data_IF_114113429056
#
_entry.id   IF_114113429056
#
_cell.length_a   1.000
_cell.length_b   1.000
_cell.length_c   1.000
_cell.angle_alpha   90.00
_cell.angle_beta   90.00
_cell.angle_gamma   90.00
#
_symmetry.space_group_name_H-M   'P 1'
#
loop_
_entity.id
_entity.type
_entity.pdbx_description
1 polymer ?
#
# COMPACT_ATOMS: atom_id res chain seq x y z
N UNK A 1 9.77 13.17 3.26
CA UNK A 1 11.13 13.44 3.41
C UNK A 1 11.00 13.17 5.28
N UNK A 2 10.14 13.66 5.84
CA UNK A 2 10.16 13.48 7.36
C UNK A 2 10.27 11.75 7.69
N UNK A 3 8.97 11.25 7.44
CA UNK A 3 9.19 9.37 7.53
C UNK A 3 10.46 8.70 7.23
N UNK A 4 11.12 9.05 6.30
CA UNK A 4 12.73 8.20 6.60
C UNK A 4 13.99 8.82 6.93
N UNK A 5 13.55 9.76 8.24
CA UNK A 5 14.31 10.50 8.59
C UNK A 5 14.85 9.86 10.13
N UNK A 6 13.23 9.49 10.76
CA UNK A 6 13.72 9.17 11.98
C UNK A 6 14.21 7.39 11.84
N UNK A 7 14.37 6.90 11.11
CA UNK A 7 15.10 5.42 10.83
C UNK A 7 16.42 5.30 10.16
N UNK A 8 17.30 6.34 9.63
CA UNK A 8 18.19 6.54 8.98
C UNK A 8 19.27 6.98 9.79
N UNK A 9 20.49 6.82 10.13
CA UNK A 9 21.61 7.41 10.62
C UNK A 9 22.52 8.50 9.81
N UNK A 10 22.31 7.73 8.50
CA UNK A 10 23.09 8.11 6.89
C UNK A 10 22.18 8.10 5.58
N UNK A 11 22.46 8.92 4.89
CA UNK A 11 22.02 9.38 3.65
C UNK A 11 22.02 7.83 3.06
N UNK A 12 22.79 7.00 3.22
CA UNK A 12 23.04 5.76 2.16
C UNK A 12 22.19 4.27 2.87
N UNK A 13 21.32 4.64 4.11
CA UNK A 13 20.39 3.71 4.24
C UNK A 13 19.09 4.79 4.28
N UNK A 14 18.91 5.90 4.16
CA UNK A 14 17.97 6.41 3.42
C UNK A 14 17.55 5.42 2.26
N UNK A 15 18.87 5.40 1.19
CA UNK A 15 18.81 5.49 -0.35
C UNK A 15 18.51 3.77 -0.36
N UNK A 16 19.15 2.92 0.69
CA UNK A 16 19.04 1.21 0.49
C UNK A 16 17.43 1.24 1.09
N UNK A 17 16.80 2.41 2.10
CA UNK A 17 15.60 1.46 2.60
C UNK A 17 14.45 2.76 1.43
N UNK A 18 15.02 3.25 0.25
CA UNK A 18 14.07 3.72 -0.74
C UNK A 18 14.29 2.97 -1.78
N UNK A 19 15.37 2.12 -2.49
CA UNK A 19 15.54 0.92 -3.29
C UNK A 19 14.34 0.54 -3.44
N UNK A 20 13.39 -0.32 -2.60
CA UNK A 20 12.24 -1.10 -2.65
C UNK A 20 11.07 -0.44 -3.35
N UNK A 21 10.93 0.77 -3.30
CA UNK A 21 10.42 2.24 -3.72
C UNK A 21 10.55 2.90 -5.05
N UNK A 22 11.44 2.35 -5.35
CA UNK A 22 12.07 2.83 -6.99
C UNK A 22 12.07 1.72 -8.02
N UNK A 23 11.43 0.96 -7.81
CA UNK A 23 10.95 -0.80 -8.50
C UNK A 23 9.87 -0.30 -9.30
N UNK A 24 9.78 -0.73 -10.44
CA UNK A 24 8.18 -0.56 -11.21
C UNK A 24 7.33 -2.04 -11.10
N UNK A 25 7.92 -2.80 -10.52
CA UNK A 25 7.46 -4.65 -9.78
C UNK A 25 7.97 -4.65 -8.88
N UNK A 26 7.31 -5.24 -7.62
CA UNK A 26 7.82 -5.53 -6.32
C UNK A 26 7.83 -7.16 -6.16
N UNK A 27 8.63 -7.72 -5.72
CA UNK A 27 8.88 -9.42 -5.58
C UNK A 27 7.93 -9.29 -4.23
N UNK A 28 6.78 -10.31 -4.20
CA UNK A 28 5.54 -10.34 -3.20
C UNK A 28 6.49 -11.75 -2.52
N UNK A 29 6.60 -11.55 -1.25
CA UNK A 29 6.44 -12.75 -0.22
C UNK A 29 5.83 -13.84 -0.01
N UNK A 30 6.01 -15.32 -0.37
CA UNK A 30 4.78 -15.98 -1.33
C UNK A 30 4.00 -16.75 0.30
N UNK A 31 4.64 -16.35 1.54
CA UNK A 31 3.99 -16.52 2.90
C UNK A 31 3.25 -15.36 2.95
N UNK A 32 3.53 -14.12 3.16
CA UNK A 32 2.61 -13.07 2.87
C UNK A 32 1.35 -13.09 1.91
N UNK A 33 1.94 -13.54 0.88
CA UNK A 33 0.77 -13.12 -0.17
C UNK A 33 -0.42 -14.60 0.36
N UNK A 34 -0.01 -15.49 0.74
CA UNK A 34 -0.84 -16.60 0.90
C UNK A 34 -1.79 -16.20 2.03
N UNK A 35 -1.12 -15.60 2.80
CA UNK A 35 -2.14 -15.26 4.15
C UNK A 35 -2.58 -13.85 4.07
N UNK A 36 -2.72 -13.09 3.22
CA UNK A 36 -3.09 -11.41 2.67
C UNK A 36 -3.41 -11.56 1.93
N UNK A 37 -3.38 -12.03 0.75
CA UNK A 37 -4.04 -11.60 -0.76
C UNK A 37 -4.90 -12.44 -0.90
N UNK A 38 -6.06 -12.59 -0.54
CA UNK A 38 -7.22 -13.25 -0.13
C UNK A 38 -8.13 -13.09 -1.71
N UNK A 39 -8.87 -14.01 -2.14
CA UNK A 39 -9.72 -13.35 -3.24
C UNK A 39 -11.01 -12.99 -2.59
N UNK A 40 -11.19 -12.91 -1.49
CA UNK A 40 -12.16 -12.10 -0.60
C UNK A 40 -12.44 -10.64 -0.54
N UNK A 41 -10.76 -10.69 -0.68
CA UNK A 41 -10.41 -8.75 -0.49
C UNK A 41 -10.49 -8.24 -2.18
N UNK A 42 -10.85 -9.19 -2.78
CA UNK A 42 -10.73 -8.54 -4.62
C UNK A 42 -12.13 -7.55 -4.65
N UNK A 43 -13.11 -7.22 -3.93
CA UNK A 43 -14.54 -6.09 -4.08
C UNK A 43 -13.33 -5.05 -2.81
N UNK A 44 -12.90 -5.24 -2.34
CA UNK A 44 -12.17 -3.98 -1.67
C UNK A 44 -11.33 -3.48 -2.32
N UNK A 45 -10.05 -4.13 -2.43
CA UNK A 45 -9.06 -3.70 -3.43
C UNK A 45 -9.64 -2.81 -4.94
N UNK A 46 -10.58 -3.52 -5.40
CA UNK A 46 -11.57 -3.04 -7.12
C UNK A 46 -11.78 -1.45 -6.42
N UNK A 47 -12.55 -1.57 -5.44
CA UNK A 47 -13.28 -0.16 -4.93
C UNK A 47 -11.72 0.63 -4.13
N UNK A 48 -10.94 0.43 -3.61
CA UNK A 48 -9.60 1.13 -3.18
C UNK A 48 -9.31 1.64 -4.44
N UNK A 49 -8.88 0.90 -5.58
CA UNK A 49 -8.16 1.45 -6.41
C UNK A 49 -9.07 2.67 -7.29
N UNK A 50 -10.42 1.85 -7.53
CA UNK A 50 -10.50 3.28 -8.77
C UNK A 50 -11.06 4.45 -7.29
N UNK A 51 -11.27 4.51 -6.39
CA UNK A 51 -11.08 5.61 -5.18
C UNK A 51 -9.78 6.40 -5.36
N UNK A 52 -8.93 5.69 -4.99
CA UNK A 52 -7.28 6.16 -5.15
C UNK A 52 -7.36 6.71 -6.55
N UNK A 53 -7.32 6.66 -7.37
CA UNK A 53 -6.89 7.07 -8.82
C UNK A 53 -8.15 8.56 -9.26
N UNK A 54 -9.08 8.08 -8.73
CA UNK A 54 -9.73 9.51 -8.63
C UNK A 54 -9.90 10.90 -7.40
N UNK A 55 -9.26 10.93 -6.55
CA UNK A 55 -8.81 11.64 -5.71
C UNK A 55 -8.27 12.85 -5.88
N UNK A 56 -9.34 13.62 -5.55
CA UNK A 56 -8.93 15.64 -6.16
C UNK A 56 -6.76 15.88 -5.69
N UNK A 57 -6.43 15.14 -4.64
CA UNK A 57 -5.16 15.43 -3.85
C UNK A 57 -4.79 13.74 -3.18
N UNK A 58 -3.01 13.57 -3.32
CA UNK A 58 -2.75 12.76 -3.21
C UNK A 58 -1.81 12.81 -1.68
N UNK A 59 -3.05 13.04 -1.02
CA UNK A 59 -2.14 13.56 0.77
C UNK A 59 -2.57 12.85 1.67
N UNK A 60 -2.46 12.94 3.10
CA UNK A 60 -2.78 11.98 3.78
C UNK A 60 -4.09 11.93 4.29
N UNK A 61 -4.79 12.99 4.88
CA UNK A 61 -6.18 13.17 4.74
C UNK A 61 -6.90 12.56 3.85
N UNK A 62 -6.91 12.55 2.50
CA UNK A 62 -7.81 12.31 1.43
C UNK A 62 -7.08 10.35 1.20
N UNK A 63 -5.89 10.19 1.55
CA UNK A 63 -5.90 8.36 1.70
C UNK A 63 -6.71 8.09 2.75
N UNK A 64 -6.53 8.44 3.67
CA UNK A 64 -7.10 8.18 5.06
C UNK A 64 -8.94 7.94 5.09
N UNK A 65 -9.63 8.91 4.26
CA UNK A 65 -11.18 9.09 3.49
C UNK A 65 -11.38 8.06 3.18
N UNK A 66 -10.56 7.69 1.86
CA UNK A 66 -10.90 6.16 0.72
C UNK A 66 -10.39 5.04 1.63
N UNK A 67 -9.77 5.10 2.28
CA UNK A 67 -9.93 3.74 3.32
C UNK A 67 -10.91 3.80 4.31
N UNK A 68 -11.56 4.95 4.90
CA UNK A 68 -12.31 4.87 5.69
C UNK A 68 -13.95 4.79 4.95
N UNK A 69 -14.20 5.30 3.76
CA UNK A 69 -15.22 4.53 3.14
C UNK A 69 -15.15 3.89 2.75
N UNK A 70 -14.09 2.67 2.03
CA UNK A 70 -14.28 1.15 1.42
C UNK A 70 -13.87 0.29 2.73
N UNK A 71 -13.80 0.56 3.76
CA UNK A 71 -14.18 -0.06 5.08
C UNK A 71 -15.54 -0.04 5.45
N UNK A 72 -16.10 1.08 5.57
CA UNK A 72 -17.07 1.15 5.82
C UNK A 72 -18.45 0.27 4.84
N UNK A 73 -18.35 0.44 3.73
CA UNK A 73 -18.69 -0.09 2.05
C UNK A 73 -18.70 -1.75 2.41
N UNK A 74 -17.84 -2.01 2.69
CA UNK A 74 -17.19 -3.81 2.81
C UNK A 74 -16.98 -4.42 4.11
N UNK A 75 -17.60 -3.85 5.34
CA UNK A 75 -17.46 -4.30 6.61
C UNK A 75 -16.15 -4.73 7.05
N UNK A 76 -14.66 -4.65 6.38
CA UNK A 76 -13.55 -4.81 6.87
C UNK A 76 -13.05 -3.99 7.85
N UNK A 77 -12.23 -4.22 8.63
CA UNK A 77 -11.37 -3.35 9.70
C UNK A 77 -10.56 -2.65 8.69
N UNK A 78 -9.73 -1.56 9.48
CA UNK A 78 -8.62 -0.60 8.66
C UNK A 78 -7.38 -1.68 8.86
N UNK A 79 -7.39 -2.54 10.10
CA UNK A 79 -6.35 -3.74 9.89
C UNK A 79 -6.26 -4.76 9.25
N UNK A 80 -7.47 -5.08 8.63
CA UNK A 80 -7.99 -6.09 7.11
C UNK A 80 -7.68 -5.59 6.07
N UNK A 81 -7.58 -4.04 5.71
CA UNK A 81 -7.42 -3.58 4.34
C UNK A 81 -6.17 -3.02 4.56
N UNK A 82 -5.17 -2.65 5.51
CA UNK A 82 -3.96 -1.65 5.17
C UNK A 82 -3.03 -2.99 5.71
N UNK A 83 -3.09 -4.26 6.12
CA UNK A 83 -2.57 -5.17 6.08
C UNK A 83 -1.77 -5.79 4.73
N UNK A 84 -2.99 -6.31 3.77
CA UNK A 84 -2.93 -6.52 2.53
C UNK A 84 -2.32 -5.63 1.69
N UNK A 85 -2.64 -4.40 1.76
CA UNK A 85 -2.77 -3.38 0.63
C UNK A 85 -1.28 -3.13 0.84
N UNK A 86 -0.40 -3.01 2.48
CA UNK A 86 1.04 -3.20 2.57
C UNK A 86 1.84 -4.29 2.07
N UNK A 87 1.05 -5.28 1.79
CA UNK A 87 1.75 -6.35 1.67
C UNK A 87 2.04 -6.39 -0.48
N UNK A 88 0.47 -5.76 -0.64
CA UNK A 88 0.66 -5.41 -2.15
C UNK A 88 1.62 -4.36 -2.81
N UNK A 89 1.91 -3.57 -1.75
CA UNK A 89 3.11 -1.98 -2.53
C UNK A 89 4.11 -2.37 -2.36
N UNK A 90 4.55 -3.13 -0.83
CA UNK A 90 6.01 -3.54 -0.65
C UNK A 90 6.71 -5.41 -0.67
N UNK A 91 5.70 -5.62 -0.86
CA UNK A 91 5.84 -7.22 -0.70
C UNK A 91 6.54 -7.99 0.43
N UNK A 92 5.96 -7.31 1.42
CA UNK A 92 6.27 -7.46 2.75
C UNK A 92 5.37 -7.25 3.98
N UNK A 93 5.36 -7.71 5.00
CA UNK A 93 4.37 -7.54 5.77
C UNK A 93 4.68 -6.30 7.23
N UNK A 94 5.98 -5.53 7.17
CA UNK A 94 5.88 -4.76 7.88
C UNK A 94 6.82 -3.57 7.14
N UNK A 95 6.48 -2.72 7.30
CA UNK A 95 6.94 -1.08 6.40
C UNK A 95 6.55 -0.38 7.75
N UNK A 96 7.22 1.22 6.65
CA UNK A 96 6.44 2.54 7.59
C UNK A 96 5.64 2.48 7.64
N UNK A 97 4.34 3.59 7.97
CA UNK A 97 2.91 4.07 8.13
C UNK A 97 2.24 3.26 6.30
N UNK A 98 1.35 2.81 6.00
CA UNK A 98 0.69 2.44 4.99
C UNK A 98 0.80 3.67 4.07
N UNK A 99 0.08 5.02 4.69
CA UNK A 99 -0.04 6.48 4.01
C UNK A 99 0.75 6.70 3.77
N UNK A 100 2.35 6.51 4.59
CA UNK A 100 3.56 6.95 4.03
C UNK A 100 4.12 6.44 3.02
N UNK A 101 3.60 4.86 2.88
CA UNK A 101 4.13 4.40 1.61
C UNK A 101 3.86 4.64 0.35
N UNK A 102 2.45 5.03 0.44
CA UNK A 102 1.40 5.54 -0.44
C UNK A 102 1.91 6.96 -0.81
N UNK A 103 2.57 7.68 0.30
CA UNK A 103 2.46 9.18 -0.20
C UNK A 103 4.26 9.33 -0.73
N UNK A 104 5.08 8.07 -0.43
CA UNK A 104 6.28 8.15 -1.41
C UNK A 104 6.35 7.36 -2.71
N UNK A 105 5.44 6.43 -2.96
CA UNK A 105 5.07 5.65 -4.23
C UNK A 105 4.31 6.95 -5.16
N UNK A 106 3.43 7.67 -4.52
CA UNK A 106 2.88 8.57 -5.52
C UNK A 106 2.01 7.44 -5.89
N UNK A 107 0.27 8.61 -6.44
CA UNK A 107 -0.54 7.80 -6.99
C UNK A 107 -0.27 6.35 -7.95
N UNK A 108 0.13 7.20 -9.00
CA UNK A 108 0.85 6.30 -9.97
C UNK A 108 1.20 4.91 -10.02
N UNK A 109 2.34 4.83 -9.13
CA UNK A 109 2.60 3.85 -8.69
C UNK A 109 1.98 2.72 -7.64
N UNK A 110 1.34 3.62 -6.98
CA UNK A 110 0.34 2.77 -6.32
C UNK A 110 -0.70 2.28 -6.71
N UNK A 111 -1.67 2.77 -7.48
CA UNK A 111 -2.30 2.59 -7.98
C UNK A 111 -2.08 0.96 -9.11
N UNK A 112 -0.41 1.49 -9.45
CA UNK A 112 -0.26 0.52 -10.62
C UNK A 112 0.02 -0.87 -10.18
N UNK A 113 0.96 -1.25 -9.21
CA UNK A 113 0.84 -2.02 -7.79
C UNK A 113 -0.09 -3.17 -7.87
N UNK A 114 -0.78 -2.08 -7.25
CA UNK A 114 -2.55 -2.46 -6.81
C UNK A 114 -2.99 -3.26 -7.83
N UNK A 115 -3.19 -3.09 -8.81
CA UNK A 115 -3.76 -3.50 -10.17
C UNK A 115 -3.13 -4.81 -10.42
N UNK A 116 -1.53 -4.78 -10.45
CA UNK A 116 -0.70 -5.71 -10.87
C UNK A 116 -0.91 -7.03 -9.65
N UNK A 117 -1.50 -6.75 -8.71
CA UNK A 117 -1.98 -7.49 -7.71
C UNK A 117 -2.70 -8.55 -7.77
N UNK A 118 -2.37 -10.13 -7.60
CA UNK A 118 -2.83 -11.40 -8.20
C UNK A 118 -3.60 -11.69 -6.74
N UNK A 119 -4.83 -11.74 -6.64
CA UNK A 119 -5.94 -12.14 -5.15
C UNK A 119 -6.36 -13.45 -6.01
N UNK A 120 -5.63 -14.31 -6.36
CA UNK A 120 -6.30 -15.72 -6.84
C UNK A 120 -6.26 -16.93 -5.37
N UNK A 121 -6.18 -16.46 -4.68
CA UNK A 121 -5.92 -17.69 -3.33
C UNK A 121 -7.29 -17.29 -1.88
#
# INVERSE_FOLDING_TARGET
MKALRERSRTLLEMAQQAAPYCQDSIAVDPEAATQFLTAALKPAFTKLIIALDQVPSFEHEELERVFKSVIAETGLSMSKLAQPVRVALTGRTASPGIFEVMLLLGRKRTVARLKAIDLMH
#
